data_IF_703556936724
#
_entry.id   IF_703556936724
#
_cell.length_a   1.000
_cell.length_b   1.000
_cell.length_c   1.000
_cell.angle_alpha   90.00
_cell.angle_beta   90.00
_cell.angle_gamma   90.00
#
_symmetry.space_group_name_H-M   'P 1'
#
loop_
_entity.id
_entity.type
_entity.pdbx_description
1 polymer ?
#
# COMPACT_ATOMS: atom_id res chain seq x y z
N UNK A 1 -15.70 -30.14 -10.20
CA UNK A 1 -15.75 -28.75 -10.11
C UNK A 1 -14.68 -28.13 -9.88
N UNK A 2 -13.89 -27.38 -10.59
CA UNK A 2 -12.67 -26.89 -9.46
C UNK A 2 -13.51 -25.70 -9.17
N UNK A 3 -12.83 -25.21 -7.82
CA UNK A 3 -13.07 -24.12 -7.58
C UNK A 3 -12.25 -23.12 -7.99
N UNK A 4 -12.82 -22.21 -8.42
CA UNK A 4 -11.69 -21.05 -8.74
C UNK A 4 -10.77 -20.72 -8.17
N UNK A 5 -9.61 -20.42 -8.44
CA UNK A 5 -8.25 -19.88 -8.03
C UNK A 5 -8.73 -19.01 -6.96
N UNK A 6 -8.18 -18.75 -5.44
CA UNK A 6 -8.48 -17.47 -5.29
C UNK A 6 -7.74 -16.09 -5.62
N UNK A 7 -8.45 -14.96 -5.61
CA UNK A 7 -7.51 -13.54 -6.41
C UNK A 7 -6.23 -13.64 -5.28
N UNK A 8 -6.67 -13.83 -4.35
CA UNK A 8 -5.60 -13.57 -3.72
C UNK A 8 -4.04 -14.66 -3.22
N UNK A 9 -4.07 -15.36 -4.58
CA UNK A 9 -2.91 -16.27 -4.55
C UNK A 9 -3.54 -17.62 -3.28
N UNK A 10 -2.37 -17.64 -2.38
CA UNK A 10 -2.65 -18.73 -1.51
C UNK A 10 -2.61 -17.91 0.02
N UNK A 11 -2.65 -16.45 -0.23
CA UNK A 11 -2.37 -15.40 0.94
C UNK A 11 -3.82 -15.80 1.99
N UNK A 12 -3.56 -16.06 3.38
CA UNK A 12 -4.69 -16.22 4.49
C UNK A 12 -4.48 -15.46 5.96
N UNK A 13 -5.27 -15.26 6.48
CA UNK A 13 -4.82 -13.96 8.09
C UNK A 13 -3.92 -15.05 8.51
N UNK A 14 -2.67 -13.98 8.72
CA UNK A 14 -1.52 -14.26 9.37
C UNK A 14 -0.06 -14.43 8.27
N UNK A 15 -0.65 -14.18 6.89
CA UNK A 15 0.17 -14.47 5.31
C UNK A 15 1.22 -12.40 5.73
N UNK A 16 2.63 -13.01 5.68
CA UNK A 16 3.71 -12.10 5.64
C UNK A 16 3.82 -11.54 4.14
N UNK A 17 4.16 -9.96 4.05
CA UNK A 17 3.89 -10.03 2.52
C UNK A 17 5.21 -9.03 2.53
N UNK A 18 6.11 -9.26 1.59
CA UNK A 18 7.16 -8.21 1.36
C UNK A 18 8.58 -8.61 2.02
N UNK A 19 9.31 -7.92 2.23
CA UNK A 19 9.19 -6.95 1.92
C UNK A 19 9.96 -6.45 0.20
N UNK A 20 8.94 -4.73 0.12
CA UNK A 20 9.26 -4.57 -1.09
C UNK A 20 10.38 -3.21 -0.91
N UNK A 21 11.45 -3.24 -1.58
CA UNK A 21 11.98 -1.66 -1.60
C UNK A 21 11.73 -0.93 -2.69
N UNK A 22 11.24 0.28 -2.56
CA UNK A 22 10.91 1.31 -3.24
C UNK A 22 11.24 2.87 -3.00
N UNK A 23 11.50 3.48 -4.05
CA UNK A 23 11.76 5.07 -3.79
C UNK A 23 11.13 5.83 -4.68
N UNK A 24 10.36 7.03 -4.37
CA UNK A 24 9.42 7.70 -5.05
C UNK A 24 10.46 8.84 -4.85
N UNK A 25 10.49 9.24 -6.53
CA UNK A 25 11.49 10.03 -7.24
C UNK A 25 11.25 11.50 -6.80
N UNK A 26 12.09 12.40 -6.81
CA UNK A 26 11.87 13.44 -6.42
C UNK A 26 10.49 14.42 -7.78
N UNK A 27 10.64 13.43 -9.46
CA UNK A 27 9.61 13.97 -10.16
C UNK A 27 8.71 13.42 -9.96
N UNK A 28 8.62 12.00 -9.42
CA UNK A 28 7.23 10.97 -9.38
C UNK A 28 6.67 11.69 -8.43
N UNK A 29 7.36 12.09 -7.03
CA UNK A 29 6.41 12.82 -5.54
C UNK A 29 5.90 14.22 -6.39
N UNK A 30 6.20 14.68 -7.19
CA UNK A 30 5.77 16.16 -8.04
C UNK A 30 4.54 16.05 -8.44
N UNK A 31 4.50 14.98 -9.54
CA UNK A 31 3.81 15.06 -9.96
C UNK A 31 2.09 14.30 -8.81
N UNK A 32 2.56 13.70 -8.01
CA UNK A 32 1.82 13.35 -7.03
C UNK A 32 0.92 14.90 -6.24
N UNK A 33 1.97 15.37 -5.81
CA UNK A 33 1.58 16.69 -5.32
C UNK A 33 0.56 17.81 -6.10
N UNK A 34 1.10 17.44 -7.56
CA UNK A 34 0.22 18.18 -8.63
C UNK A 34 -1.15 17.75 -9.04
N UNK A 35 -1.30 16.47 -9.12
CA UNK A 35 -2.60 15.55 -9.52
C UNK A 35 -3.11 15.94 -8.32
N UNK A 36 -3.11 15.98 -6.99
CA UNK A 36 -4.15 16.45 -5.58
C UNK A 36 -4.40 18.11 -5.69
N UNK A 37 -3.72 18.68 -6.61
CA UNK A 37 -4.34 20.30 -7.11
C UNK A 37 -3.48 21.16 -5.54
N UNK A 38 -2.35 20.15 -4.84
CA UNK A 38 -1.90 21.11 -3.82
C UNK A 38 -0.76 21.78 -4.11
N UNK A 39 -0.68 23.36 -3.96
CA UNK A 39 0.21 24.14 -4.40
C UNK A 39 0.81 24.65 -2.77
N UNK A 40 1.57 24.14 -2.15
CA UNK A 40 2.29 24.63 -1.14
C UNK A 40 3.25 24.78 -1.05
N UNK A 41 4.32 25.57 -0.96
CA UNK A 41 5.85 25.62 -1.41
C UNK A 41 6.69 24.63 -0.49
N UNK A 42 5.99 24.89 1.05
CA UNK A 42 6.52 23.62 1.73
C UNK A 42 6.54 22.47 1.49
N UNK A 43 5.38 22.14 1.23
CA UNK A 43 5.12 20.71 1.03
C UNK A 43 5.61 20.03 -0.31
N UNK A 44 5.99 20.91 -1.22
CA UNK A 44 6.45 20.84 -2.52
C UNK A 44 8.12 20.41 -2.12
N UNK A 45 8.18 20.85 -1.50
CA UNK A 45 10.17 20.70 -0.73
C UNK A 45 10.75 19.64 -0.49
N UNK A 46 10.27 18.81 -1.53
CA UNK A 46 10.92 17.06 -1.32
C UNK A 46 9.79 16.21 -0.48
N UNK A 47 9.27 17.19 0.46
CA UNK A 47 8.39 16.30 1.21
C UNK A 47 7.71 14.92 0.42
N UNK A 48 7.45 13.74 1.13
CA UNK A 48 6.36 12.85 0.27
C UNK A 48 5.42 13.35 0.23
N UNK A 49 4.44 12.84 -0.58
CA UNK A 49 3.09 12.64 -0.62
C UNK A 49 2.23 11.35 -0.15
N UNK A 50 2.03 11.66 1.62
CA UNK A 50 1.58 10.36 2.10
C UNK A 50 0.60 9.69 1.29
N UNK A 51 -0.49 9.97 0.69
CA UNK A 51 -1.41 9.13 0.08
C UNK A 51 -0.50 8.18 -0.78
N UNK A 52 0.54 8.40 -1.33
CA UNK A 52 1.14 7.49 -1.98
C UNK A 52 1.37 5.58 -1.15
N UNK A 53 0.99 5.67 -0.14
CA UNK A 53 0.86 4.50 0.45
C UNK A 53 0.28 3.88 0.30
N UNK A 54 -0.91 4.10 -0.22
CA UNK A 54 -1.96 3.32 -0.54
C UNK A 54 -1.40 2.64 -2.10
N UNK A 55 -1.02 3.22 -2.79
CA UNK A 55 -0.37 2.63 -3.95
C UNK A 55 1.10 1.50 -3.52
N UNK A 56 1.78 1.88 -2.26
CA UNK A 56 2.70 0.83 -1.86
C UNK A 56 1.90 0.13 -1.39
N UNK A 57 0.30 -0.40 -1.17
CA UNK A 57 -0.21 -0.90 -0.61
C UNK A 57 -0.54 -1.66 -1.35
N UNK A 58 -0.60 -1.49 -2.29
CA UNK A 58 -1.42 -1.97 -3.78
C UNK A 58 -0.31 -3.26 -4.35
N UNK A 59 0.70 -2.51 -4.62
CA UNK A 59 2.05 -2.86 -4.90
C UNK A 59 2.46 -3.77 -4.50
N UNK A 60 2.29 -4.15 -3.22
CA UNK A 60 2.99 -5.17 -1.82
C UNK A 60 1.54 -6.11 -2.38
N UNK A 61 0.17 -6.10 -2.29
CA UNK A 61 -0.44 -7.26 -2.37
C UNK A 61 0.20 -7.33 -4.50
N UNK A 62 -0.18 -7.07 -4.95
CA UNK A 62 -0.27 -7.65 -6.46
C UNK A 62 1.24 -8.57 -6.21
N UNK A 63 1.94 -8.64 -5.42
CA UNK A 63 3.18 -9.95 -5.41
C UNK A 63 2.64 -11.40 -5.29
N UNK A 64 1.48 -11.22 -4.59
CA UNK A 64 0.94 -12.58 -4.00
C UNK A 64 -0.61 -12.54 -4.84
N UNK A 65 -1.46 -11.22 -5.55
CA UNK A 65 -2.32 -11.32 -6.38
C UNK A 65 -2.88 -12.09 -7.45
N UNK A 66 -3.45 -12.83 -7.67
CA UNK A 66 -3.11 -13.81 -8.84
C UNK A 66 -4.06 -12.68 -10.24
N UNK A 67 -4.88 -12.29 -10.05
CA UNK A 67 -5.82 -11.26 -10.67
C UNK A 67 -6.33 -10.05 -10.50
N UNK A 68 -6.73 -8.72 -11.20
CA UNK A 68 -6.58 -7.34 -10.52
C UNK A 68 -8.13 -7.43 -9.64
N UNK A 69 -7.34 -6.83 -8.50
CA UNK A 69 -8.22 -6.51 -7.84
C UNK A 69 -8.65 -4.83 -7.36
N UNK A 70 -10.11 -4.73 -6.59
CA UNK A 70 -10.77 -3.44 -6.14
C UNK A 70 -10.32 -3.19 -4.80
N UNK A 71 -9.55 -2.11 -4.60
CA UNK A 71 -9.19 -1.33 -3.43
C UNK A 71 -10.33 -0.97 -3.09
N UNK A 72 -10.97 -1.07 -2.02
CA UNK A 72 -11.97 -0.88 -1.08
C UNK A 72 -12.33 0.01 -0.27
N UNK A 73 -10.99 0.44 0.58
CA UNK A 73 -11.04 1.01 2.11
C UNK A 73 -9.57 1.27 2.22
N UNK A 74 -9.54 2.48 2.58
CA UNK A 74 -7.79 2.40 3.22
C UNK A 74 -8.22 3.30 4.48
N UNK A 75 -7.07 3.14 5.43
CA UNK A 75 -7.30 4.13 6.53
C UNK A 75 -5.32 3.97 6.45
N UNK A 76 -4.98 5.17 6.58
CA UNK A 76 -3.56 5.65 6.60
C UNK A 76 -3.20 6.55 7.74
N UNK A 77 -2.44 6.00 8.33
CA UNK A 77 -1.72 7.02 9.24
C UNK A 77 -0.13 7.35 9.38
N UNK A 78 0.17 8.65 8.82
CA UNK A 78 1.59 9.27 8.75
C UNK A 78 2.03 9.30 10.15
N UNK A 79 3.28 9.04 10.46
CA UNK A 79 4.26 9.33 11.35
C UNK A 79 4.66 10.25 11.52
N UNK A 80 5.76 10.58 10.95
CA UNK A 80 6.50 11.11 10.05
C UNK A 80 6.45 11.96 8.57
N UNK A 81 7.30 12.99 8.39
CA UNK A 81 7.40 13.40 7.30
C UNK A 81 8.44 12.80 6.34
N UNK A 82 8.29 11.98 5.35
CA UNK A 82 8.82 11.35 4.31
C UNK A 82 10.02 12.53 3.66
N UNK A 83 11.09 12.15 3.37
CA UNK A 83 11.51 12.81 1.92
C UNK A 83 11.83 12.01 0.39
N UNK A 84 11.24 12.68 -0.76
CA UNK A 84 11.90 12.13 -2.01
C UNK A 84 12.88 11.85 -1.86
N UNK A 85 13.18 10.38 -2.95
CA UNK A 85 14.37 10.21 -3.00
C UNK A 85 14.86 9.47 -1.84
N UNK A 86 14.37 9.08 -0.92
CA UNK A 86 15.07 7.98 0.04
C UNK A 86 14.42 6.76 -0.01
N UNK A 87 15.04 5.66 -0.12
CA UNK A 87 14.52 4.48 0.09
C UNK A 87 13.58 3.77 1.40
N UNK A 88 12.22 3.59 1.12
CA UNK A 88 11.64 2.92 1.69
C UNK A 88 11.31 1.32 1.65
N UNK A 89 11.13 0.64 2.15
CA UNK A 89 10.93 -0.75 2.51
C UNK A 89 9.27 -0.98 3.09
N UNK A 90 8.57 -1.80 2.24
CA UNK A 90 6.98 -1.99 2.66
C UNK A 90 7.21 -3.25 2.74
N UNK A 91 6.24 -3.63 3.95
CA UNK A 91 5.83 -4.68 5.01
C UNK A 91 4.52 -5.11 4.79
N UNK A 92 3.69 -5.96 4.98
CA UNK A 92 2.13 -6.07 5.43
C UNK A 92 2.44 -7.82 5.83
N UNK A 93 0.91 -7.47 6.17
CA UNK A 93 0.51 -8.72 7.04
C UNK A 93 -0.92 -8.78 6.65
N UNK A 94 -1.68 -10.00 5.88
CA UNK A 94 -3.06 -10.24 5.95
C UNK A 94 -3.09 -10.64 7.30
N UNK A 95 -4.31 -9.69 7.57
CA UNK A 95 -4.83 -9.57 8.96
C UNK A 95 -6.34 -9.98 9.03
N UNK A 96 -7.15 -10.69 7.79
CA UNK A 96 -8.27 -10.84 7.63
C UNK A 96 -8.45 -11.37 6.44
N UNK A 97 -9.48 -12.40 6.07
CA UNK A 97 -9.84 -12.72 4.63
C UNK A 97 -11.82 -13.36 5.13
N UNK A 98 -12.73 -12.88 4.33
CA UNK A 98 -13.68 -13.16 4.41
C UNK A 98 -14.54 -12.55 3.12
N UNK A 99 -15.44 -13.38 3.13
CA UNK A 99 -16.80 -12.99 2.14
C UNK A 99 -17.86 -12.57 2.77
N UNK A 100 -18.46 -11.21 1.39
CA UNK A 100 -19.35 -10.96 1.85
C UNK A 100 -20.07 -10.79 0.47
N UNK A 101 -21.54 -11.25 0.51
CA UNK A 101 -21.98 -11.08 -0.82
C UNK A 101 -21.81 -11.83 -2.11
N UNK A 102 -21.49 -12.99 -1.99
CA UNK A 102 -20.67 -13.64 -2.72
C UNK A 102 -18.87 -13.51 -3.72
N UNK A 103 -18.01 -12.44 -2.88
CA UNK A 103 -16.95 -11.43 -2.81
C UNK A 103 -16.20 -12.22 -2.28
N UNK A 104 -14.72 -12.27 -1.87
CA UNK A 104 -13.48 -12.62 -1.52
C UNK A 104 -13.06 -11.51 -1.39
N UNK A 105 -12.60 -10.80 0.18
CA UNK A 105 -12.30 -9.28 0.82
C UNK A 105 -10.77 -10.33 1.60
N UNK A 106 -9.73 -9.15 1.35
CA UNK A 106 -8.69 -9.35 2.05
C UNK A 106 -8.21 -7.73 2.65
N UNK A 107 -8.09 -8.09 4.11
CA UNK A 107 -7.93 -6.59 4.90
C UNK A 107 -5.74 -6.80 5.05
N UNK A 108 -5.57 -5.97 4.54
CA UNK A 108 -3.45 -6.04 4.72
C UNK A 108 -3.16 -4.93 5.37
N UNK A 109 -2.88 -5.19 6.43
CA UNK A 109 -1.96 -4.47 7.55
C UNK A 109 -0.40 -4.14 6.94
N UNK A 110 -0.29 -3.20 6.49
CA UNK A 110 1.15 -2.37 5.81
C UNK A 110 1.88 -1.51 6.39
N UNK A 111 3.13 -1.79 6.39
CA UNK A 111 4.04 -0.56 7.22
C UNK A 111 4.85 -0.17 6.15
N UNK A 112 5.16 1.00 5.87
CA UNK A 112 6.08 1.73 5.12
C UNK A 112 7.15 1.88 6.34
N UNK A 113 8.28 1.51 6.06
CA UNK A 113 9.51 2.16 6.90
C UNK A 113 10.53 2.76 5.84
N UNK A 114 11.29 3.88 6.98
CA UNK A 114 12.78 4.01 6.91
C UNK A 114 13.66 3.61 6.77
N UNK A 115 14.74 3.64 6.44
CA UNK A 115 16.37 2.98 6.47
C UNK A 115 16.40 2.60 8.14
N UNK A 116 16.29 3.49 8.60
CA UNK A 116 16.65 3.40 10.38
C UNK A 116 15.28 2.48 10.64
N UNK A 117 14.55 1.96 10.07
CA UNK A 117 13.63 1.14 10.75
C UNK A 117 12.48 1.84 11.08
N UNK A 118 12.79 2.66 11.61
CA UNK A 118 11.32 3.76 11.95
C UNK A 118 9.93 4.07 10.58
N UNK A 119 8.75 3.95 11.40
CA UNK A 119 7.84 3.73 10.91
C UNK A 119 7.40 5.16 10.04
N UNK A 120 7.37 5.33 8.64
CA UNK A 120 6.74 6.50 7.92
C UNK A 120 5.37 6.40 8.18
N UNK A 121 4.26 5.72 6.96
CA UNK A 121 3.35 5.36 6.87
C UNK A 121 3.11 3.80 7.45
N UNK A 122 1.73 3.83 8.28
CA UNK A 122 0.65 2.31 8.49
C UNK A 122 -0.51 2.63 7.45
N UNK A 123 -0.93 1.54 7.37
CA UNK A 123 -2.35 2.10 6.55
C UNK A 123 -3.04 0.48 6.51
N UNK A 124 -4.14 0.26 7.06
CA UNK A 124 -5.16 -0.80 6.43
C UNK A 124 -5.74 -0.30 5.21
N UNK A 125 -5.65 -1.65 4.49
CA UNK A 125 -6.14 -1.96 3.08
C UNK A 125 -6.86 -3.22 2.76
N UNK A 126 -8.14 -2.35 2.61
CA UNK A 126 -9.13 -3.63 2.19
C UNK A 126 -9.12 -3.55 0.67
N UNK A 127 -9.11 -5.18 0.18
CA UNK A 127 -9.36 -5.15 -1.06
C UNK A 127 -10.03 -6.35 -1.70
N UNK A 128 -10.79 -6.40 -2.47
CA UNK A 128 -12.21 -7.16 -3.34
C UNK A 128 -11.66 -7.55 -4.23
N UNK A 129 -12.24 -8.90 -4.58
CA UNK A 129 -12.20 -9.76 -6.13
C UNK A 129 -12.65 -8.66 -6.57
N UNK A 130 -12.61 -8.61 -8.26
CA UNK A 130 -13.25 -7.81 -9.54
C UNK A 130 -14.95 -8.77 -10.08
#
# INVERSE_FOLDING_TARGET
MHKPASPFGGAVAGTELGPLRITVSATANERYWASAGVDHPTLRQGALYPPVAANLAILLFQTVATRPLLHTAQRLISHRRGEAGTELTVTGTVVERYEKRGREYAVVDALVALPDGEPLWTSIATFCEQ
#
